data_IF_546904418344
#
_entry.id   IF_546904418344
#
_cell.length_a   1.000
_cell.length_b   1.000
_cell.length_c   1.000
_cell.angle_alpha   90.00
_cell.angle_beta   90.00
_cell.angle_gamma   90.00
#
_symmetry.space_group_name_H-M   'P 1'
#
loop_
_entity.id
_entity.type
_entity.pdbx_description
1 polymer ?
#
# COMPACT_ATOMS: atom_id res chain seq x y z
N UNK A 1 2.45 7.86 2.28
CA UNK A 1 1.73 8.22 3.44
C UNK A 1 0.48 8.79 3.29
N UNK A 2 -0.34 8.94 4.00
CA UNK A 2 -1.87 9.73 3.74
C UNK A 2 -3.12 8.80 4.09
N UNK A 3 -4.26 10.04 4.09
CA UNK A 3 -5.13 9.46 4.93
C UNK A 3 -6.29 8.28 3.27
N UNK A 4 -6.73 7.31 3.23
CA UNK A 4 -7.65 7.14 2.21
C UNK A 4 -8.04 8.01 1.50
N UNK A 5 -8.09 8.21 0.08
CA UNK A 5 -8.62 8.73 -1.19
C UNK A 5 -7.70 9.82 -1.17
N UNK A 6 -6.15 10.06 -0.47
CA UNK A 6 -5.56 10.95 -1.22
C UNK A 6 -4.59 10.96 -2.49
N UNK A 7 -5.01 9.71 -2.84
CA UNK A 7 -4.24 9.17 -4.10
C UNK A 7 -2.84 8.58 -4.19
N UNK A 8 -2.78 7.85 -3.06
CA UNK A 8 -0.81 7.16 -2.93
C UNK A 8 -0.96 6.37 -3.87
N UNK A 9 -1.81 5.04 -4.16
CA UNK A 9 -1.65 3.98 -4.84
C UNK A 9 -1.61 4.66 -6.67
N UNK A 10 -2.00 5.71 -6.93
CA UNK A 10 -2.09 6.88 -8.42
C UNK A 10 -0.49 6.77 -8.05
N UNK A 11 -0.01 7.64 -7.41
CA UNK A 11 1.40 8.16 -7.10
C UNK A 11 2.27 6.94 -7.36
N UNK A 12 2.38 6.07 -6.87
CA UNK A 12 3.09 5.44 -6.64
C UNK A 12 3.05 4.30 -7.79
N UNK A 13 2.11 4.34 -8.83
CA UNK A 13 1.74 3.92 -10.24
C UNK A 13 2.85 5.13 -11.24
N UNK A 14 2.15 6.24 -10.87
CA UNK A 14 3.12 7.55 -11.93
C UNK A 14 4.73 7.59 -11.68
N UNK A 15 5.57 6.89 -10.38
CA UNK A 15 6.80 7.38 -9.91
C UNK A 15 7.78 5.64 -10.44
N UNK A 16 6.68 4.92 -11.33
CA UNK A 16 7.29 3.85 -12.13
C UNK A 16 7.43 4.21 -13.63
N UNK A 17 6.88 5.68 -14.21
CA UNK A 17 7.15 5.94 -15.05
C UNK A 17 9.24 6.71 -15.25
N UNK A 18 9.56 6.94 -14.21
CA UNK A 18 10.59 7.22 -13.81
C UNK A 18 11.52 6.83 -12.99
N UNK A 19 10.89 5.22 -12.65
CA UNK A 19 11.77 4.36 -11.92
C UNK A 19 11.80 2.98 -11.80
N UNK A 20 12.49 1.90 -11.94
CA UNK A 20 11.95 0.65 -11.86
C UNK A 20 11.46 0.36 -10.60
N UNK A 21 10.00 0.04 -10.56
CA UNK A 21 9.69 0.04 -8.72
C UNK A 21 8.94 -1.14 -8.69
N UNK A 22 8.65 -1.76 -7.75
CA UNK A 22 8.00 -2.62 -7.07
C UNK A 22 7.10 -2.17 -5.95
N UNK A 23 5.91 -2.72 -5.33
CA UNK A 23 5.22 -1.91 -4.80
C UNK A 23 4.64 -2.94 -3.65
N UNK A 24 5.00 -2.60 -2.07
CA UNK A 24 4.78 -3.29 -1.16
C UNK A 24 3.27 -2.51 -0.53
N UNK A 25 2.24 -3.19 -0.39
CA UNK A 25 1.46 -2.72 -0.05
C UNK A 25 1.00 -2.73 1.73
N UNK A 26 1.29 -1.73 2.18
CA UNK A 26 0.76 -1.27 3.75
C UNK A 26 -0.53 -1.48 4.38
N UNK A 27 -1.53 -1.08 4.35
CA UNK A 27 -2.85 -1.44 4.34
C UNK A 27 -3.54 -3.39 4.39
N UNK A 28 -3.74 -2.76 6.03
CA UNK A 28 -3.94 -4.19 6.90
C UNK A 28 -5.16 -4.31 6.20
N UNK A 29 -5.90 -4.18 5.66
CA UNK A 29 -7.31 -4.97 5.01
C UNK A 29 -7.39 -5.10 3.50
N UNK A 30 -6.21 -4.71 2.80
CA UNK A 30 -5.86 -4.58 1.53
C UNK A 30 -5.00 -6.04 1.19
N UNK A 31 -4.40 -6.89 2.27
CA UNK A 31 -3.79 -7.89 2.54
C UNK A 31 -4.60 -9.33 1.67
N UNK A 32 -5.80 -9.07 2.43
CA UNK A 32 -6.51 -10.32 1.62
C UNK A 32 -6.90 -10.21 0.79
N UNK A 33 -7.37 -11.67 0.45
CA UNK A 33 -7.40 -12.10 -0.96
C UNK A 33 -8.78 -11.63 -1.72
N UNK A 34 -9.54 -11.35 -0.83
CA UNK A 34 -11.11 -10.66 -1.14
C UNK A 34 -11.40 -9.96 -0.91
N UNK A 35 -12.80 -8.89 -1.01
CA UNK A 35 -12.77 -7.60 -0.29
C UNK A 35 -12.68 -6.66 -1.44
N UNK A 36 -12.27 -6.67 -2.63
CA UNK A 36 -11.60 -6.06 -3.22
C UNK A 36 -12.34 -4.44 -3.63
N UNK A 37 -13.50 -4.36 -3.79
CA UNK A 37 -14.60 -3.21 -3.74
C UNK A 37 -14.35 -1.93 -2.34
N UNK A 38 -14.74 -3.01 -1.56
CA UNK A 38 -14.83 -2.49 0.05
C UNK A 38 -13.49 -2.22 0.31
N UNK A 39 -12.52 -3.11 0.21
CA UNK A 39 -10.74 -2.51 0.57
C UNK A 39 -10.03 -1.45 -0.39
N UNK A 40 -11.02 -1.01 -1.73
CA UNK A 40 -10.50 0.16 -2.46
C UNK A 40 -8.90 -0.45 -2.77
N UNK A 41 -9.03 -1.68 -2.98
CA UNK A 41 -7.65 -2.19 -4.04
C UNK A 41 -7.87 -1.79 -5.69
N UNK A 42 -6.60 -1.41 -5.61
CA UNK A 42 -5.97 -1.38 -7.09
C UNK A 42 -6.01 -2.20 -8.02
N UNK A 43 -7.11 -1.92 -9.15
CA UNK A 43 -7.57 -2.58 -10.21
C UNK A 43 -6.32 -3.15 -10.91
N UNK A 44 -6.43 -4.34 -11.52
CA UNK A 44 -5.10 -5.18 -12.51
C UNK A 44 -5.02 -3.97 -13.58
N UNK A 45 -6.07 -3.46 -14.04
CA UNK A 45 -5.54 -2.38 -14.89
C UNK A 45 -4.92 -1.47 -14.75
N UNK A 46 -5.03 -0.79 -13.56
CA UNK A 46 -4.71 0.60 -12.75
C UNK A 46 -3.50 -0.17 -12.36
N UNK A 47 -2.64 -1.18 -11.98
CA UNK A 47 -1.63 -1.72 -11.41
C UNK A 47 -0.60 -1.32 -12.99
N UNK A 48 -0.72 -1.34 -14.25
CA UNK A 48 0.16 -1.14 -14.95
C UNK A 48 0.93 -2.00 -15.20
N UNK A 49 1.04 -3.27 -14.79
CA UNK A 49 1.86 -4.60 -14.87
C UNK A 49 2.94 -4.15 -14.05
N UNK A 50 3.02 -3.21 -12.96
CA UNK A 50 3.93 -3.05 -11.86
C UNK A 50 3.62 -4.08 -10.75
N UNK A 51 4.37 -4.89 -10.23
CA UNK A 51 4.36 -5.93 -8.98
C UNK A 51 3.77 -5.27 -7.45
N UNK A 52 2.93 -5.68 -7.24
CA UNK A 52 2.43 -5.50 -5.76
C UNK A 52 2.87 -6.76 -5.11
N UNK A 53 3.22 -6.59 -3.74
CA UNK A 53 3.21 -7.53 -2.85
C UNK A 53 2.39 -6.76 -1.56
N UNK A 54 1.89 -8.03 -0.39
CA UNK A 54 0.77 -7.87 0.22
C UNK A 54 0.13 -7.40 -0.25
N UNK A 55 -1.03 -7.51 -1.04
CA UNK A 55 -1.93 -6.96 -1.97
C UNK A 55 -3.03 -8.35 -2.55
N UNK A 56 -3.90 -8.35 -1.66
CA UNK A 56 -4.68 -9.68 -1.90
C UNK A 56 -3.32 -11.04 -1.66
N UNK A 57 -2.96 -11.56 -1.18
CA UNK A 57 -2.29 -12.76 -1.09
C UNK A 57 -2.12 -13.74 0.57
N UNK A 58 -2.98 -13.04 1.43
CA UNK A 58 -3.48 -13.74 2.63
C UNK A 58 -5.36 -14.03 2.06
N UNK A 59 -5.49 -15.61 2.55
CA UNK A 59 -6.78 -16.47 2.62
C UNK A 59 -7.07 -15.95 3.53
N UNK A 60 -6.20 -16.22 4.60
CA UNK A 60 -6.20 -16.13 6.59
C UNK A 60 -6.87 -15.19 7.01
N UNK A 61 -7.58 -14.84 8.03
CA UNK A 61 -8.20 -13.74 8.56
C UNK A 61 -7.36 -13.33 9.78
N UNK A 62 -5.92 -14.37 10.16
CA UNK A 62 -5.11 -14.49 11.13
C UNK A 62 -3.93 -13.27 10.90
N UNK A 63 -3.75 -12.59 9.76
CA UNK A 63 -2.60 -11.70 9.71
C UNK A 63 -2.46 -10.58 10.17
N UNK A 64 -1.39 -10.59 10.87
CA UNK A 64 -0.95 -9.95 12.31
C UNK A 64 -0.19 -8.59 11.45
N UNK A 65 0.42 -7.65 12.52
CA UNK A 65 1.30 -7.10 12.44
C UNK A 65 2.98 -7.65 12.53
N UNK A 66 3.32 -8.74 12.82
CA UNK A 66 4.58 -9.55 12.83
C UNK A 66 4.67 -9.78 11.59
N UNK A 67 3.64 -10.53 10.82
CA UNK A 67 3.73 -11.32 9.64
C UNK A 67 3.84 -10.01 8.74
N UNK A 68 3.05 -9.13 8.69
CA UNK A 68 3.43 -7.73 7.68
C UNK A 68 4.90 -7.69 7.88
N UNK A 69 5.49 -7.03 9.12
CA UNK A 69 6.74 -6.72 9.00
C UNK A 69 7.76 -7.75 9.26
N UNK A 70 7.83 -8.98 9.16
CA UNK A 70 8.06 -10.27 8.64
C UNK A 70 8.39 -10.80 7.04
N UNK A 71 7.16 -10.56 6.53
CA UNK A 71 7.25 -10.15 4.79
C UNK A 71 7.50 -8.98 4.52
N UNK A 72 7.54 -8.05 5.07
CA UNK A 72 8.08 -6.58 4.35
C UNK A 72 9.17 -6.85 4.26
N UNK A 73 10.38 -6.88 5.38
CA UNK A 73 11.60 -7.10 5.44
C UNK A 73 12.11 -8.09 4.04
N UNK A 74 11.53 -9.22 3.97
CA UNK A 74 11.86 -9.99 3.18
C UNK A 74 11.90 -9.81 1.20
N UNK A 75 10.75 -8.68 1.29
CA UNK A 75 10.11 -8.18 0.24
C UNK A 75 11.08 -7.08 0.16
N UNK A 76 11.44 -6.35 0.77
CA UNK A 76 12.04 -5.40 0.50
C UNK A 76 13.99 -5.56 0.32
N UNK A 77 13.79 -6.45 0.86
CA UNK A 77 15.80 -7.32 0.69
C UNK A 77 15.42 -7.83 -1.17
N UNK A 78 14.42 -8.41 -1.33
CA UNK A 78 14.00 -9.55 -2.37
C UNK A 78 14.07 -8.43 -3.66
N UNK A 79 13.15 -7.26 -3.74
CA UNK A 79 12.90 -6.39 -4.46
C UNK A 79 14.67 -5.36 -5.03
N UNK A 80 15.15 -5.06 -3.56
CA UNK A 80 16.22 -5.11 -3.86
C UNK A 80 17.93 -5.18 -4.72
N UNK A 81 17.77 -7.00 -4.10
CA UNK A 81 18.55 -7.82 -5.41
C UNK A 81 18.68 -7.77 -7.03
N UNK A 82 17.21 -7.34 -7.42
CA UNK A 82 16.77 -7.43 -8.77
C UNK A 82 17.18 -5.73 -9.11
N UNK A 83 17.89 -5.29 -8.34
CA UNK A 83 18.29 -3.15 -8.99
C UNK A 83 16.73 -3.01 -8.81
N UNK A 84 15.33 -3.04 -8.12
CA UNK A 84 14.76 -2.29 -8.52
C UNK A 84 14.26 -1.50 -7.03
N UNK A 85 13.54 -0.61 -6.83
CA UNK A 85 13.45 0.31 -6.10
C UNK A 85 12.21 -0.23 -4.84
N UNK A 86 12.04 -0.69 -4.12
CA UNK A 86 11.11 -1.24 -2.90
C UNK A 86 10.27 0.07 -2.56
N UNK A 87 9.08 0.40 -2.93
CA UNK A 87 7.51 1.54 -2.60
C UNK A 87 7.26 1.03 -1.48
N UNK A 88 7.18 1.39 -0.43
CA UNK A 88 5.86 1.35 0.70
C UNK A 88 4.54 1.49 0.29
N UNK A 89 3.73 1.40 0.19
CA UNK A 89 2.09 2.21 0.03
C UNK A 89 0.91 1.87 0.63
N UNK A 90 0.42 2.72 1.43
CA UNK A 90 -0.76 2.32 2.34
C UNK A 90 -1.20 3.46 3.61
N UNK A 91 -2.47 3.28 4.09
CA UNK A 91 -2.57 4.19 4.99
C UNK A 91 -2.70 3.74 6.44
N UNK A 92 -2.15 2.36 6.77
CA UNK A 92 -1.77 1.99 8.33
C UNK A 92 -0.57 2.04 8.70
N UNK A 93 -0.20 3.69 9.00
CA UNK A 93 1.01 3.92 9.53
C UNK A 93 1.46 3.31 10.39
N UNK A 94 0.88 2.33 11.65
CA UNK A 94 1.30 1.57 12.60
C UNK A 94 2.30 0.15 11.76
N UNK A 95 1.77 0.15 10.17
CA UNK A 95 2.30 -1.33 10.24
C UNK A 95 4.20 -0.24 9.45
N UNK A 96 4.26 0.95 9.09
CA UNK A 96 5.48 1.60 8.39
C UNK A 96 5.79 1.63 9.63
N UNK A 97 5.36 2.45 10.78
CA UNK A 97 6.26 2.64 11.89
C UNK A 97 6.98 1.19 12.28
N UNK A 98 6.54 0.58 12.23
CA UNK A 98 6.73 -1.12 12.98
C UNK A 98 8.26 -1.40 12.32
N UNK A 99 8.06 -1.23 10.94
CA UNK A 99 9.23 -1.62 10.14
C UNK A 99 10.66 -0.36 10.39
N UNK A 100 10.30 0.74 10.42
CA UNK A 100 10.88 1.97 10.86
C UNK A 100 11.47 2.05 11.86
N UNK A 101 10.80 1.98 12.91
CA UNK A 101 11.38 1.81 14.37
C UNK A 101 11.69 0.78 15.02
N UNK A 102 11.92 -0.24 14.29
CA UNK A 102 11.90 -1.80 15.03
C UNK A 102 13.72 -1.86 15.45
N UNK A 103 14.09 -1.77 16.43
CA UNK A 103 15.14 -1.24 17.20
C UNK A 103 16.14 -2.91 16.46
N UNK A 104 15.49 -3.93 16.56
CA UNK A 104 16.71 -4.99 15.84
C UNK A 104 16.87 -4.80 13.97
N UNK A 105 16.09 -4.42 13.66
CA UNK A 105 16.19 -4.53 11.81
C UNK A 105 17.19 -3.18 12.00
N UNK A 106 17.14 -2.36 12.87
CA UNK A 106 17.78 -1.06 12.31
C UNK A 106 17.43 0.04 10.92
N UNK A 107 16.54 -0.36 10.40
CA UNK A 107 15.71 -0.24 9.13
C UNK A 107 16.38 1.24 9.03
N UNK A 108 16.11 3.02 9.49
CA UNK A 108 17.19 3.92 9.27
C UNK A 108 18.68 3.75 9.16
N UNK A 109 19.19 2.49 9.80
CA UNK A 109 20.53 2.34 8.84
C UNK A 109 20.81 1.84 7.97
N UNK A 110 20.40 0.76 8.00
CA UNK A 110 20.67 0.19 6.55
C UNK A 110 20.12 0.42 5.48
N UNK A 111 18.97 1.47 5.04
CA UNK A 111 18.50 1.93 3.87
C UNK A 111 18.47 3.40 4.20
N UNK A 112 18.44 4.32 2.78
CA UNK A 112 18.65 5.54 2.68
C UNK A 112 16.99 5.57 1.99
N UNK A 113 15.81 6.11 3.06
CA UNK A 113 14.35 6.06 2.72
C UNK A 113 14.04 7.54 2.58
N UNK A 114 13.11 7.82 2.13
CA UNK A 114 12.37 8.84 1.38
C UNK A 114 10.83 8.67 1.84
N UNK A 115 10.27 9.50 2.58
CA UNK A 115 8.91 9.75 3.10
C UNK A 115 8.07 10.95 2.39
N UNK A 116 6.81 10.26 1.82
CA UNK A 116 5.75 11.03 1.02
C UNK A 116 4.77 11.33 1.62
N UNK A 117 4.72 12.49 1.97
CA UNK A 117 3.22 12.69 2.54
C UNK A 117 2.33 13.18 2.05
N UNK A 118 1.36 12.56 1.67
CA UNK A 118 0.48 12.69 0.44
C UNK A 118 -1.11 13.34 1.19
N UNK A 119 -1.27 14.96 1.77
CA UNK A 119 -1.85 15.90 2.23
C UNK A 119 -3.19 16.45 1.04
N UNK A 120 -4.63 16.62 1.67
CA UNK A 120 -5.54 17.26 0.75
C UNK A 120 -6.49 17.99 1.42
N UNK A 121 -6.71 18.89 1.91
CA UNK A 121 -8.04 19.88 2.14
C UNK A 121 -8.88 18.55 2.73
N UNK A 122 -9.25 18.97 3.64
CA UNK A 122 -10.03 18.25 4.46
C UNK A 122 -11.55 18.41 4.01
N UNK A 123 -12.23 19.47 3.40
CA UNK A 123 -13.66 19.50 2.74
C UNK A 123 -13.43 18.39 1.41
N UNK A 124 -12.55 18.89 0.85
CA UNK A 124 -11.98 18.31 -0.24
C UNK A 124 -12.25 16.75 -0.27
N UNK A 125 -11.27 15.82 0.73
CA UNK A 125 -10.91 14.49 0.78
C UNK A 125 -12.05 13.92 1.37
N UNK A 126 -13.19 14.58 2.20
CA UNK A 126 -14.88 14.20 2.98
C UNK A 126 -15.58 13.80 1.44
N UNK A 127 -15.34 15.29 0.60
CA UNK A 127 -15.65 14.93 -0.72
C UNK A 127 -15.98 13.64 -1.38
N UNK A 128 -14.27 13.45 -1.27
CA UNK A 128 -13.96 12.48 -2.14
C UNK A 128 -14.48 11.16 -1.58
N UNK A 129 -14.31 11.18 -0.16
CA UNK A 129 -14.57 9.53 0.43
C UNK A 129 -16.22 9.65 0.38
N UNK A 130 -16.82 10.35 0.50
CA UNK A 130 -18.60 10.02 0.44
C UNK A 130 -18.52 9.01 -1.42
N UNK A 131 -17.68 10.17 -2.12
CA UNK A 131 -18.27 9.84 -3.60
C UNK A 131 -17.76 8.03 -3.79
N UNK A 132 -16.44 7.96 -3.27
CA UNK A 132 -15.70 6.32 -2.91
C UNK A 132 -16.85 5.67 -2.54
N UNK A 133 -17.30 6.03 -1.55
CA UNK A 133 -18.15 5.37 -1.00
C UNK A 133 -19.83 4.56 -1.58
N UNK A 134 -20.17 5.86 -2.68
CA UNK A 134 -21.78 5.97 -3.33
C UNK A 134 -20.85 4.84 -4.30
N UNK A 135 -19.82 4.90 -4.80
CA UNK A 135 -18.86 4.17 -6.08
C UNK A 135 -18.84 2.99 -5.34
N UNK A 136 -18.43 2.48 -4.32
CA UNK A 136 -18.43 0.96 -3.85
C UNK A 136 -20.27 0.45 -3.61
N UNK A 137 -20.63 0.97 -3.11
CA UNK A 137 -22.30 0.38 -2.98
C UNK A 137 -22.86 0.32 -4.69
N UNK A 138 -22.65 1.06 -5.46
CA UNK A 138 -23.14 1.18 -6.49
C UNK A 138 -22.44 -0.55 -7.32
N UNK A 139 -20.84 -0.79 -7.28
CA UNK A 139 -20.65 -1.52 -7.59
C UNK A 139 -21.10 -2.95 -7.30
N UNK A 140 -21.16 -2.74 -5.75
CA UNK A 140 -21.63 -3.97 -5.38
C UNK A 140 -23.50 -4.28 -5.58
N UNK A 141 -24.03 -3.52 -6.04
CA UNK A 141 -25.50 -3.73 -6.15
C UNK A 141 -25.90 -4.35 -7.79
N UNK A 142 -24.50 -4.41 -8.83
CA UNK A 142 -24.69 -5.58 -9.57
C UNK A 142 -23.35 -6.33 -9.85
N UNK A 143 -23.40 -7.16 -8.35
CA UNK A 143 -22.91 -8.68 -8.10
C UNK A 143 -24.06 -9.65 -7.94
#
# INVERSE_FOLDING_TARGET
MGAKGTGKSRLSIDLTTHFREEIINSDKMQVYKELDIVTSKITHAEKQGVRHYLLGEMKDSDFKAEDFFLKSILYIESILKTQCAPIIVGGSNSNIEKIVEDPVFMFKYKYDSCFIWTDVDQSALNRRVYTMVDEMVNKLSFL
#
